data_IF_374982482718
#
_entry.id   IF_374982482718
#
_cell.length_a   1.000
_cell.length_b   1.000
_cell.length_c   1.000
_cell.angle_alpha   90.00
_cell.angle_beta   90.00
_cell.angle_gamma   90.00
#
_symmetry.space_group_name_H-M   'P 1'
#
loop_
_entity.id
_entity.type
_entity.pdbx_description
1 polymer ?
#
# COMPACT_ATOMS: atom_id res chain seq x y z
N UNK A 1 -37.25 11.67 -28.13
CA UNK A 1 -37.68 10.20 -27.99
C UNK A 1 -37.80 9.14 -27.05
N UNK A 2 -38.81 9.06 -26.48
CA UNK A 2 -39.48 8.43 -24.80
C UNK A 2 -38.19 7.38 -24.12
N UNK A 3 -37.92 7.84 -22.92
CA UNK A 3 -37.75 7.15 -21.53
C UNK A 3 -38.12 5.50 -22.10
N UNK A 4 -36.82 4.80 -21.07
CA UNK A 4 -37.11 3.74 -20.35
C UNK A 4 -36.26 2.82 -19.51
N UNK A 5 -36.74 3.44 -18.21
CA UNK A 5 -36.23 2.66 -16.83
C UNK A 5 -36.81 1.26 -16.91
N UNK A 6 -35.87 0.47 -16.62
CA UNK A 6 -36.19 -1.13 -16.55
C UNK A 6 -35.18 -1.08 -14.80
N UNK A 7 -36.05 -1.22 -13.52
CA UNK A 7 -35.87 -1.67 -12.60
C UNK A 7 -35.92 -3.21 -12.34
N UNK A 8 -35.18 -4.03 -12.09
CA UNK A 8 -35.76 -5.34 -11.66
C UNK A 8 -34.76 -5.77 -9.91
N UNK A 9 -35.50 -5.90 -8.91
CA UNK A 9 -35.30 -6.04 -7.90
C UNK A 9 -35.19 -7.38 -7.74
N UNK A 10 -34.29 -8.18 -7.28
CA UNK A 10 -34.43 -9.66 -7.14
C UNK A 10 -34.56 -9.72 -5.93
N UNK A 11 -35.75 -10.99 -5.67
CA UNK A 11 -35.71 -10.71 -3.94
C UNK A 11 -35.21 -12.11 -3.30
N UNK A 12 -35.04 -12.47 -2.21
CA UNK A 12 -34.32 -13.59 -1.48
C UNK A 12 -35.79 -14.85 -1.17
N UNK A 13 -35.06 -16.45 -1.45
CA UNK A 13 -35.04 -17.33 -0.72
C UNK A 13 -34.83 -18.09 -0.09
N UNK A 14 -34.80 -18.64 1.37
CA UNK A 14 -34.37 -19.47 2.29
C UNK A 14 -35.27 -20.80 2.77
N UNK A 15 -34.93 -21.72 2.42
CA UNK A 15 -35.15 -23.01 3.21
C UNK A 15 -34.37 -23.79 3.68
N UNK A 16 -33.92 -23.97 4.93
CA UNK A 16 -34.74 -24.93 5.85
C UNK A 16 -33.97 -26.32 5.60
N UNK A 17 -34.64 -26.90 6.86
CA UNK A 17 -33.91 -27.36 8.32
C UNK A 17 -33.51 -28.58 8.34
N UNK A 18 -33.21 -29.03 9.98
CA UNK A 18 -33.73 -29.97 10.49
C UNK A 18 -32.09 -30.70 10.60
N UNK A 19 -31.11 -31.00 12.26
CA UNK A 19 -32.02 -32.33 12.82
C UNK A 19 -31.88 -31.36 14.17
N UNK A 20 -33.04 -31.73 15.11
CA UNK A 20 -32.92 -31.64 16.49
C UNK A 20 -32.44 -32.95 17.65
N UNK A 21 -32.05 -32.76 18.77
CA UNK A 21 -32.04 -33.44 19.73
C UNK A 21 -31.31 -33.37 20.46
N UNK A 22 -31.25 -33.17 22.13
CA UNK A 22 -32.70 -33.38 23.17
C UNK A 22 -32.03 -32.46 24.54
N UNK A 23 -32.74 -31.90 25.10
CA UNK A 23 -33.05 -32.01 27.14
C UNK A 23 -31.85 -31.85 27.63
N UNK A 24 -31.92 -30.81 29.05
CA UNK A 24 -32.30 -29.94 29.43
C UNK A 24 -31.29 -29.67 30.64
N UNK A 25 -31.69 -29.12 31.93
CA UNK A 25 -31.55 -27.62 32.20
C UNK A 25 -30.89 -26.69 33.29
N UNK A 26 -29.92 -26.10 33.42
CA UNK A 26 -30.10 -25.43 34.96
C UNK A 26 -28.87 -24.54 35.23
N UNK A 27 -29.33 -22.72 35.38
CA UNK A 27 -28.47 -22.02 35.77
C UNK A 27 -28.05 -21.30 35.29
N UNK A 28 -28.80 -19.93 35.16
CA UNK A 28 -27.87 -18.91 35.00
C UNK A 28 -26.63 -18.23 34.55
N UNK A 29 -26.46 -16.34 34.27
CA UNK A 29 -25.42 -16.10 33.42
C UNK A 29 -24.51 -15.41 34.01
N UNK A 30 -23.20 -15.62 33.32
CA UNK A 30 -22.55 -14.26 32.62
C UNK A 30 -21.50 -14.45 31.78
N UNK A 31 -21.23 -13.27 30.71
CA UNK A 31 -20.62 -12.87 30.03
C UNK A 31 -19.42 -13.54 29.43
N UNK A 32 -19.09 -14.10 28.37
CA UNK A 32 -18.00 -14.40 27.24
C UNK A 32 -18.13 -14.21 26.10
N UNK A 33 -16.78 -13.07 26.09
CA UNK A 33 -16.75 -12.80 24.32
C UNK A 33 -17.36 -13.12 23.14
N UNK A 34 -17.95 -12.62 21.95
CA UNK A 34 -17.92 -13.20 20.93
C UNK A 34 -16.27 -13.47 20.42
N UNK A 35 -16.38 -14.70 19.75
CA UNK A 35 -15.13 -14.76 19.24
C UNK A 35 -15.18 -14.74 17.72
N UNK A 36 -14.77 -13.59 16.64
CA UNK A 36 -14.11 -13.68 15.39
C UNK A 36 -13.69 -14.88 15.20
N UNK A 37 -13.34 -15.26 13.84
CA UNK A 37 -12.74 -15.05 12.98
C UNK A 37 -13.13 -14.86 11.49
N UNK A 38 -12.36 -14.08 10.76
CA UNK A 38 -11.53 -14.25 9.45
C UNK A 38 -11.21 -12.85 8.45
N UNK A 39 -10.11 -12.25 9.14
CA UNK A 39 -9.31 -11.80 7.66
C UNK A 39 -8.27 -12.22 7.24
N UNK A 40 -8.14 -12.51 5.81
CA UNK A 40 -7.32 -12.65 5.27
C UNK A 40 -5.93 -11.98 5.56
N UNK A 41 -4.98 -12.22 6.68
CA UNK A 41 -3.67 -11.51 6.63
C UNK A 41 -2.96 -12.42 5.60
N UNK A 42 -2.45 -11.52 4.67
CA UNK A 42 -0.90 -12.12 4.14
C UNK A 42 -0.57 -10.73 3.10
N UNK A 43 -0.18 -9.89 3.72
CA UNK A 43 1.05 -9.57 3.18
C UNK A 43 2.62 -9.66 3.94
N UNK A 44 3.66 -9.98 3.36
CA UNK A 44 4.66 -9.82 4.27
C UNK A 44 5.19 -8.46 4.71
N UNK A 45 4.85 -8.00 5.72
CA UNK A 45 5.46 -7.03 6.28
C UNK A 45 7.01 -7.43 6.37
N UNK A 46 7.74 -6.88 5.47
CA UNK A 46 9.23 -6.51 5.23
C UNK A 46 9.77 -5.77 6.63
N UNK A 47 9.77 -6.07 7.43
CA UNK A 47 10.46 -5.17 8.43
C UNK A 47 11.68 -5.23 8.26
N UNK A 48 12.47 -3.68 8.05
CA UNK A 48 13.63 -2.86 7.98
C UNK A 48 14.47 -3.24 8.85
N UNK A 49 15.17 -3.86 8.41
CA UNK A 49 16.51 -4.14 9.42
C UNK A 49 17.18 -2.80 9.50
N UNK A 50 17.61 -2.60 10.93
CA UNK A 50 18.65 -1.30 11.30
C UNK A 50 19.98 -1.64 10.56
N UNK A 51 20.35 -0.29 10.01
CA UNK A 51 21.96 -0.87 9.69
C UNK A 51 21.85 -0.80 7.70
N UNK A 52 20.70 -0.82 7.54
CA UNK A 52 20.32 -1.72 6.02
C UNK A 52 19.60 -0.60 4.69
N UNK A 53 20.07 0.61 4.94
CA UNK A 53 19.32 2.02 5.22
C UNK A 53 18.89 2.40 3.61
N UNK A 54 19.97 2.76 2.81
CA UNK A 54 19.37 3.03 1.43
C UNK A 54 19.26 1.94 0.42
N UNK A 55 19.86 1.00 0.65
CA UNK A 55 19.63 -0.24 -0.73
C UNK A 55 18.08 -0.20 -0.42
N UNK A 56 17.19 -0.29 0.84
CA UNK A 56 16.03 -0.42 0.73
C UNK A 56 15.17 0.35 -0.13
N UNK A 57 15.49 1.34 -0.19
CA UNK A 57 14.76 2.89 -1.18
C UNK A 57 15.49 2.58 -2.32
N UNK A 58 17.04 2.04 -2.93
CA UNK A 58 17.18 1.97 -4.16
C UNK A 58 16.25 0.44 -4.89
N UNK A 59 15.97 -0.47 -4.01
CA UNK A 59 15.14 -1.27 -4.46
C UNK A 59 13.84 -1.17 -4.62
N UNK A 60 13.25 -0.31 -3.89
CA UNK A 60 11.73 0.23 -3.52
C UNK A 60 11.88 1.34 -5.22
N UNK A 61 13.15 1.84 -5.59
CA UNK A 61 12.37 2.83 -6.93
C UNK A 61 12.98 2.12 -8.24
N UNK A 62 13.14 0.70 -8.10
CA UNK A 62 13.60 0.07 -8.86
C UNK A 62 12.27 -1.01 -9.25
N UNK A 63 11.29 -1.43 -7.83
CA UNK A 63 10.14 -1.58 -8.42
C UNK A 63 9.15 -0.64 -9.08
N UNK A 64 9.42 0.59 -8.44
CA UNK A 64 8.01 1.58 -9.34
C UNK A 64 8.33 1.68 -10.39
N UNK A 65 9.67 1.93 -10.43
CA UNK A 65 10.42 1.74 -12.02
C UNK A 65 10.03 0.98 -13.22
N UNK A 66 10.01 -0.30 -12.67
CA UNK A 66 9.47 -1.53 -13.88
C UNK A 66 7.69 -1.30 -13.68
N UNK A 67 6.80 -0.69 -12.84
CA UNK A 67 6.05 -0.52 -12.91
C UNK A 67 5.52 0.59 -13.83
N UNK A 68 6.40 1.58 -13.49
CA UNK A 68 5.89 2.56 -15.03
C UNK A 68 6.13 2.19 -16.43
N UNK A 69 7.54 1.65 -16.28
CA UNK A 69 7.49 0.62 -17.72
C UNK A 69 6.49 -0.02 -18.08
N UNK A 70 6.17 -0.46 -17.54
CA UNK A 70 4.48 -1.85 -17.55
C UNK A 70 3.51 -1.00 -17.83
N UNK A 71 3.56 0.21 -17.86
CA UNK A 71 2.31 1.23 -17.28
C UNK A 71 1.02 0.77 -16.84
N UNK A 72 1.26 0.29 -15.67
CA UNK A 72 1.07 0.23 -14.34
C UNK A 72 1.01 1.00 -13.04
N UNK A 73 0.01 2.00 -13.64
CA UNK A 73 0.33 3.53 -12.28
C UNK A 73 -0.60 3.07 -10.96
N UNK A 74 -1.01 2.41 -10.85
CA UNK A 74 -1.85 1.80 -9.54
C UNK A 74 -0.36 1.08 -9.19
N UNK A 75 0.04 0.18 -9.74
CA UNK A 75 1.43 -0.45 -8.85
C UNK A 75 2.44 0.46 -8.80
N UNK A 76 2.99 1.32 -9.75
CA UNK A 76 3.76 2.29 -9.50
C UNK A 76 3.47 3.22 -8.26
N UNK A 77 2.40 3.46 -8.13
CA UNK A 77 1.90 4.02 -6.89
C UNK A 77 2.03 3.62 -5.02
N UNK A 78 1.31 2.18 -5.44
CA UNK A 78 1.55 1.39 -4.36
C UNK A 78 2.92 0.94 -4.17
N UNK A 79 4.21 0.80 -4.76
CA UNK A 79 5.55 0.33 -4.89
C UNK A 79 6.08 1.85 -4.30
N UNK A 80 5.73 2.65 -4.70
CA UNK A 80 5.80 4.45 -4.19
C UNK A 80 5.92 4.70 -2.52
N UNK A 81 4.51 4.10 -2.17
CA UNK A 81 3.91 4.43 -0.87
C UNK A 81 5.22 3.40 0.03
N UNK A 82 5.35 2.39 -0.46
CA UNK A 82 6.37 1.64 -0.10
C UNK A 82 8.14 2.66 0.20
N UNK A 83 8.43 3.39 -0.83
CA UNK A 83 9.83 3.97 -0.40
C UNK A 83 9.75 4.84 0.50
N UNK A 84 8.22 6.04 0.62
CA UNK A 84 8.14 6.84 1.67
C UNK A 84 8.13 5.77 2.98
N UNK A 85 7.45 4.81 3.36
CA UNK A 85 7.51 4.01 4.62
C UNK A 85 8.78 3.87 5.01
N UNK A 86 9.75 3.42 3.57
CA UNK A 86 11.54 3.51 3.80
C UNK A 86 12.24 4.00 3.72
N UNK A 87 11.50 5.71 3.97
CA UNK A 87 12.51 6.97 3.53
C UNK A 87 12.31 7.53 5.12
N UNK A 88 10.97 7.41 5.80
CA UNK A 88 10.66 7.81 6.87
C UNK A 88 11.67 7.59 8.39
N UNK A 89 11.96 6.14 8.56
CA UNK A 89 13.19 5.91 10.12
C UNK A 89 14.55 6.32 9.64
N UNK A 90 15.01 6.65 8.41
CA UNK A 90 16.66 6.89 7.70
C UNK A 90 16.09 8.52 7.17
N UNK A 91 15.31 9.36 7.01
CA UNK A 91 15.27 10.72 6.79
C UNK A 91 16.16 11.61 7.56
N UNK A 92 16.39 11.47 8.77
CA UNK A 92 16.62 12.59 10.31
C UNK A 92 17.93 12.39 10.18
N UNK A 93 18.33 11.15 10.01
CA UNK A 93 19.55 10.35 10.21
C UNK A 93 20.51 10.82 8.88
N UNK A 94 20.32 11.12 7.69
CA UNK A 94 20.52 11.71 6.23
C UNK A 94 20.83 13.15 6.72
N UNK A 95 19.88 13.74 7.18
CA UNK A 95 19.47 15.03 7.28
C UNK A 95 20.75 15.93 7.86
N UNK A 96 21.18 15.00 9.28
CA UNK A 96 21.92 15.46 10.07
C UNK A 96 23.08 15.15 9.59
N UNK A 97 23.52 14.33 9.16
CA UNK A 97 24.75 13.79 8.15
C UNK A 97 25.21 14.79 6.71
N UNK A 98 24.14 14.60 5.76
CA UNK A 98 24.52 15.29 4.43
C UNK A 98 22.68 15.99 4.03
N UNK A 99 22.51 17.49 4.94
CA UNK A 99 21.18 18.21 4.59
C UNK A 99 20.67 18.15 2.70
N UNK A 100 21.74 18.53 2.20
CA UNK A 100 22.10 18.80 0.75
C UNK A 100 21.29 17.26 0.11
N UNK A 101 21.81 15.75 0.34
CA UNK A 101 21.36 14.89 0.06
C UNK A 101 19.77 14.75 0.47
N UNK A 102 19.37 15.06 1.82
CA UNK A 102 18.10 15.28 2.23
C UNK A 102 17.17 15.76 1.15
N UNK A 103 17.88 17.38 1.12
CA UNK A 103 16.75 18.04 0.49
C UNK A 103 16.58 16.97 -1.04
N UNK A 104 17.80 16.72 -1.65
CA UNK A 104 18.04 16.12 -3.07
C UNK A 104 17.04 15.36 -3.06
N UNK A 105 16.76 14.06 -1.96
CA UNK A 105 16.15 13.33 -2.10
C UNK A 105 14.33 13.87 -2.33
N UNK A 106 14.20 14.10 -0.66
CA UNK A 106 12.75 15.13 -0.66
C UNK A 106 12.25 15.80 -2.17
N UNK A 107 12.93 16.40 -2.68
CA UNK A 107 12.43 17.08 -3.86
C UNK A 107 12.22 16.30 -5.17
N UNK A 108 13.07 15.24 -5.09
CA UNK A 108 12.75 14.22 -6.25
C UNK A 108 11.88 13.02 -5.92
N UNK A 109 11.71 12.76 -4.56
CA UNK A 109 9.85 12.53 -4.25
C UNK A 109 9.03 13.17 -4.68
N UNK A 110 8.89 14.18 -4.18
CA UNK A 110 8.27 15.38 -5.00
C UNK A 110 7.51 15.22 -6.27
N UNK A 111 8.62 15.06 -7.23
CA UNK A 111 8.49 15.26 -8.53
C UNK A 111 8.01 13.42 -9.05
N UNK A 112 8.41 12.60 -8.10
CA UNK A 112 7.42 11.40 -8.18
C UNK A 112 6.62 11.02 -7.95
N UNK A 113 6.16 11.46 -7.18
CA UNK A 113 4.67 11.91 -6.53
C UNK A 113 3.52 12.43 -6.99
N UNK A 114 4.64 13.64 -7.81
CA UNK A 114 3.61 14.89 -9.04
C UNK A 114 3.08 13.75 -10.00
N UNK A 115 4.10 12.74 -10.97
CA UNK A 115 3.60 11.97 -11.89
C UNK A 115 2.86 10.80 -11.88
N UNK A 116 3.18 9.98 -10.50
CA UNK A 116 2.05 9.00 -9.99
C UNK A 116 0.80 9.93 -9.69
N UNK A 117 0.37 11.30 -9.08
CA UNK A 117 -0.71 11.85 -8.55
C UNK A 117 -1.79 11.61 -9.53
N UNK A 118 -1.29 11.57 -11.16
CA UNK A 118 -2.38 12.18 -12.07
C UNK A 118 -2.30 10.98 -13.70
N UNK A 119 -2.47 11.40 -14.61
CA UNK A 119 -2.26 10.41 -16.02
C UNK A 119 -0.90 10.66 -16.00
N UNK A 120 -0.74 8.91 -15.72
CA UNK A 120 0.90 8.42 -15.91
C UNK A 120 1.76 8.89 -17.47
N UNK A 121 2.59 10.10 -17.38
CA UNK A 121 3.50 10.26 -18.04
C UNK A 121 4.97 10.05 -17.69
N UNK A 122 4.41 8.86 -18.72
CA UNK A 122 5.77 7.10 -18.05
C UNK A 122 7.63 8.24 -18.34
N UNK A 123 8.01 9.19 -19.33
CA UNK A 123 8.69 9.44 -20.00
C UNK A 123 9.53 10.69 -18.11
N UNK A 124 8.45 11.61 -17.87
CA UNK A 124 8.51 12.10 -16.84
C UNK A 124 8.55 11.75 -15.36
N UNK A 125 8.06 10.39 -15.26
CA UNK A 125 8.19 9.65 -14.10
C UNK A 125 9.13 8.81 -14.17
N UNK A 126 9.97 8.39 -15.24
CA UNK A 126 11.40 7.93 -15.33
C UNK A 126 11.77 8.58 -15.27
N UNK A 127 12.39 9.48 -15.58
CA UNK A 127 13.00 11.27 -15.13
C UNK A 127 13.31 11.25 -14.10
N UNK A 128 11.93 11.38 -12.76
CA UNK A 128 11.74 11.34 -12.11
C UNK A 128 12.59 10.70 -11.17
N UNK A 129 12.09 9.44 -11.03
CA UNK A 129 12.96 7.92 -10.50
C UNK A 129 14.54 8.16 -10.75
N UNK A 130 14.45 8.76 -11.99
CA UNK A 130 16.52 8.77 -12.19
C UNK A 130 16.95 9.60 -11.26
N UNK A 131 16.24 10.41 -10.98
CA UNK A 131 16.92 11.37 -10.13
C UNK A 131 16.51 10.99 -8.45
N UNK A 132 15.65 10.44 -8.43
CA UNK A 132 15.34 10.05 -7.06
C UNK A 132 16.75 8.65 -6.98
N UNK A 133 16.87 8.11 -7.39
CA UNK A 133 18.12 7.25 -7.40
C UNK A 133 19.50 7.93 -7.39
N UNK A 134 19.66 8.92 -8.39
CA UNK A 134 21.31 9.64 -8.03
C UNK A 134 20.87 10.05 -6.50
N UNK A 135 19.63 10.69 -5.99
CA UNK A 135 19.86 11.90 -5.14
C UNK A 135 20.49 10.82 -3.39
N UNK A 136 19.52 9.26 -4.01
CA UNK A 136 19.83 8.54 -2.54
C UNK A 136 21.41 8.03 -2.71
N UNK A 137 21.78 8.18 -4.44
CA UNK A 137 23.44 7.65 -3.88
C UNK A 137 24.42 8.80 -3.75
N UNK A 138 23.83 9.71 -3.39
CA UNK A 138 24.71 11.03 -2.75
C UNK A 138 24.53 11.01 -1.42
N UNK A 139 23.92 10.07 -0.50
CA UNK A 139 23.40 10.25 0.85
C UNK A 139 24.08 8.97 1.56
N UNK A 140 25.25 8.41 0.40
CA UNK A 140 25.85 7.17 0.95
C UNK A 140 27.01 7.80 1.48
#
# INVERSE_FOLDING_TARGET
MALALVAALSIVTSAGCSSQTAANPAASPAESAAASPVEPAASPAASPAAGGDLSALTAVVTKTRAAVEAGDAAKAKTEFEQFEAAWKPVEDGIKEKNPKAYEAIEEAMDGVSGQLGGNLDKAKALTALSSLEGAIGQAK
#
